data_IF_000851734111
#
_entry.id   IF_000851734111
#
_cell.length_a   1.000
_cell.length_b   1.000
_cell.length_c   1.000
_cell.angle_alpha   90.00
_cell.angle_beta   90.00
_cell.angle_gamma   90.00
#
_symmetry.space_group_name_H-M   'P 1'
#
loop_
_entity.id
_entity.type
_entity.pdbx_description
1 polymer ?
#
# COMPACT_ATOMS: atom_id res chain seq x y z
N UNK A 1 -0.62 33.52 1.46
CA UNK A 1 -1.21 32.86 2.78
C UNK A 1 0.27 31.36 2.94
N UNK A 2 1.12 31.53 3.59
CA UNK A 2 2.07 30.44 4.02
C UNK A 2 1.68 29.51 4.89
N UNK A 3 2.36 28.33 3.91
CA UNK A 3 1.96 26.72 4.83
C UNK A 3 2.97 26.63 5.48
N UNK A 4 2.59 27.20 6.95
CA UNK A 4 2.87 26.67 7.95
C UNK A 4 3.05 25.11 8.60
N UNK A 5 4.07 24.00 8.14
CA UNK A 5 4.17 22.96 8.33
C UNK A 5 3.86 22.39 9.95
N UNK A 6 3.24 21.48 10.46
CA UNK A 6 2.79 21.21 11.77
C UNK A 6 4.22 21.06 12.62
N UNK A 7 5.37 21.28 11.66
CA UNK A 7 6.87 21.41 12.26
C UNK A 7 7.44 22.84 12.87
N UNK A 8 6.81 23.61 12.48
CA UNK A 8 6.61 24.68 12.29
C UNK A 8 5.90 25.41 13.96
N UNK A 9 4.57 24.69 13.88
CA UNK A 9 3.60 25.29 14.65
C UNK A 9 4.18 24.41 16.18
N UNK A 10 4.87 23.35 15.90
CA UNK A 10 5.31 22.44 17.16
C UNK A 10 6.47 23.04 17.57
N UNK A 11 7.45 23.60 17.01
CA UNK A 11 8.49 24.45 17.41
C UNK A 11 7.88 25.86 18.31
N UNK A 12 6.95 26.86 18.03
CA UNK A 12 6.45 27.42 18.34
C UNK A 12 5.85 27.57 19.45
N UNK A 13 5.10 26.35 19.92
CA UNK A 13 4.11 26.27 21.12
C UNK A 13 5.42 25.44 21.97
N UNK A 14 6.47 24.65 21.37
CA UNK A 14 7.53 24.34 22.47
C UNK A 14 8.19 25.48 23.59
N UNK A 15 8.99 26.89 22.53
CA UNK A 15 9.50 28.11 23.04
C UNK A 15 8.80 28.02 24.82
N UNK A 16 7.48 28.51 24.86
CA UNK A 16 7.06 28.75 26.34
C UNK A 16 7.36 27.74 27.58
N UNK A 17 7.43 26.13 27.03
CA UNK A 17 7.54 25.43 28.10
C UNK A 17 8.67 25.51 28.85
N UNK A 18 9.67 25.83 27.99
CA UNK A 18 11.14 25.88 28.99
C UNK A 18 11.09 26.71 29.61
N UNK A 19 10.56 27.65 29.76
CA UNK A 19 10.39 28.96 30.69
C UNK A 19 9.46 28.93 31.56
N UNK A 20 8.60 27.46 31.80
CA UNK A 20 7.35 27.62 32.55
C UNK A 20 7.99 26.88 33.60
N UNK A 21 9.17 26.72 33.76
CA UNK A 21 9.49 25.62 35.25
C UNK A 21 10.45 26.82 35.70
N UNK A 22 10.50 27.80 35.16
CA UNK A 22 11.07 28.75 36.23
C UNK A 22 10.25 29.27 37.03
N UNK A 23 9.05 29.56 36.71
CA UNK A 23 7.89 30.02 37.52
C UNK A 23 7.70 29.38 38.30
N UNK A 24 7.51 27.98 37.89
CA UNK A 24 7.12 27.04 39.21
C UNK A 24 8.10 27.48 40.10
N UNK A 25 9.55 27.77 40.43
CA UNK A 25 10.45 27.24 40.96
C UNK A 25 10.97 28.89 41.51
N UNK A 26 10.35 29.85 41.05
CA UNK A 26 10.07 30.77 41.92
C UNK A 26 8.38 30.97 42.61
N UNK A 27 7.70 30.66 42.43
CA UNK A 27 6.08 30.74 43.00
C UNK A 27 5.92 29.71 43.90
N UNK A 28 7.01 28.41 44.63
CA UNK A 28 6.68 27.76 45.34
C UNK A 28 7.34 28.28 46.25
N UNK A 29 8.53 28.58 46.40
CA UNK A 29 9.09 29.74 47.81
C UNK A 29 8.50 31.11 48.17
N UNK A 30 7.97 31.28 46.91
CA UNK A 30 6.98 32.58 47.49
C UNK A 30 5.90 32.26 47.94
N UNK A 31 5.16 31.28 47.64
CA UNK A 31 4.30 31.00 48.78
C UNK A 31 4.46 30.58 50.08
N UNK A 32 5.29 29.55 50.20
CA UNK A 32 6.31 29.41 51.40
C UNK A 32 6.71 30.81 52.66
N UNK A 33 7.12 31.87 51.82
CA UNK A 33 7.90 33.17 52.33
C UNK A 33 6.42 34.38 52.24
N UNK A 34 6.13 34.48 51.73
CA UNK A 34 4.58 36.02 51.67
C UNK A 34 4.59 35.86 52.74
N UNK A 35 3.98 34.70 53.74
CA UNK A 35 2.78 34.70 54.81
C UNK A 35 4.18 35.21 55.90
N UNK A 36 5.64 34.58 55.94
CA UNK A 36 6.15 35.39 56.72
C UNK A 36 7.10 36.57 56.57
N UNK A 37 7.14 37.11 55.20
CA UNK A 37 7.28 38.50 54.98
C UNK A 37 6.15 39.41 55.20
N UNK A 38 5.10 38.90 55.11
CA UNK A 38 3.99 39.93 55.31
C UNK A 38 3.08 39.82 56.28
N UNK A 39 3.41 38.73 57.25
CA UNK A 39 2.88 38.71 58.77
C UNK A 39 4.09 39.50 59.69
N UNK A 40 5.25 39.18 59.44
CA UNK A 40 6.53 40.18 60.34
C UNK A 40 6.10 41.07 60.63
N UNK A 41 6.22 42.14 61.82
CA UNK A 41 5.77 43.67 62.35
C UNK A 41 6.85 44.19 61.98
N UNK A 42 6.75 45.04 60.79
CA UNK A 42 7.41 46.36 60.71
C UNK A 42 6.70 47.49 61.16
N UNK A 43 6.08 47.16 62.66
CA UNK A 43 5.52 48.62 63.22
C UNK A 43 4.59 49.18 62.61
N UNK A 44 3.45 48.74 61.50
CA UNK A 44 2.69 49.16 61.49
C UNK A 44 0.84 49.01 61.18
N UNK A 45 1.35 47.56 61.39
CA UNK A 45 0.15 47.33 61.11
C UNK A 45 0.20 45.80 62.52
N UNK A 46 -1.03 45.93 63.81
CA UNK A 46 -1.20 45.16 64.45
C UNK A 46 -1.76 44.06 64.15
N UNK A 47 -1.92 42.69 64.29
CA UNK A 47 -2.73 41.67 63.81
C UNK A 47 -2.99 40.62 65.01
N UNK A 48 -2.99 41.41 66.80
CA UNK A 48 -3.15 40.39 67.65
C UNK A 48 -4.04 39.61 68.03
N UNK A 49 -5.34 40.01 67.57
CA UNK A 49 -6.69 39.23 67.13
C UNK A 49 -6.63 38.55 66.31
N UNK A 50 -6.91 37.10 66.68
CA UNK A 50 -6.85 35.82 65.99
C UNK A 50 -7.16 35.57 64.95
N UNK A 51 -8.50 35.89 64.63
CA UNK A 51 -9.51 35.68 63.55
C UNK A 51 -8.84 36.39 62.49
N UNK A 52 -8.25 37.49 62.45
CA UNK A 52 -7.60 38.44 61.28
C UNK A 52 -6.34 38.16 60.31
N UNK A 53 -5.75 37.51 61.02
CA UNK A 53 -4.70 36.39 60.23
C UNK A 53 -4.72 35.38 59.56
N UNK A 54 -5.55 34.40 59.80
CA UNK A 54 -6.20 33.52 58.76
C UNK A 54 -6.83 34.04 57.52
N UNK A 55 -7.47 35.48 57.52
CA UNK A 55 -8.01 35.93 56.69
C UNK A 55 -6.73 36.62 56.02
N UNK A 56 -6.34 37.43 56.47
CA UNK A 56 -4.79 37.92 55.65
C UNK A 56 -4.16 36.92 55.06
N UNK A 57 -4.34 35.96 55.65
CA UNK A 57 -2.47 35.29 54.84
C UNK A 57 -3.67 34.51 53.48
N UNK A 58 -5.07 34.16 54.06
CA UNK A 58 -5.68 33.47 52.87
C UNK A 58 -6.56 34.64 52.30
N UNK A 59 -6.22 35.85 52.02
CA UNK A 59 -6.99 37.10 51.26
C UNK A 59 -5.22 37.45 50.19
N UNK A 60 -3.87 36.98 50.94
CA UNK A 60 -2.55 37.05 49.70
C UNK A 60 -2.50 35.81 49.05
N UNK A 61 -2.72 34.62 50.12
CA UNK A 61 -1.96 33.93 49.33
C UNK A 61 -3.08 33.01 48.63
N UNK A 62 -4.36 33.08 48.66
CA UNK A 62 -5.01 32.88 47.82
C UNK A 62 -5.34 33.06 46.33
N UNK A 63 -4.88 34.46 45.82
CA UNK A 63 -4.58 34.85 44.44
C UNK A 63 -3.26 34.13 44.05
N UNK A 64 -2.61 33.78 44.56
CA UNK A 64 -0.93 33.21 45.04
C UNK A 64 -1.11 31.77 44.17
N UNK A 65 -1.80 31.39 44.70
CA UNK A 65 -2.13 29.82 45.02
C UNK A 65 -3.36 29.55 43.56
N UNK A 66 -3.79 30.32 43.24
CA UNK A 66 -5.22 30.54 42.22
C UNK A 66 -4.61 30.51 40.62
N UNK A 67 -3.32 31.90 40.65
CA UNK A 67 -2.42 32.12 39.67
C UNK A 67 -1.40 30.43 39.49
N UNK A 68 -0.57 30.08 40.33
CA UNK A 68 -0.12 29.02 39.89
C UNK A 68 -1.05 27.66 39.53
N UNK A 69 -2.26 27.65 40.35
CA UNK A 69 -3.52 26.35 40.10
C UNK A 69 -3.22 26.82 38.06
N UNK A 70 -4.01 28.57 37.67
CA UNK A 70 -4.28 28.09 36.59
C UNK A 70 -3.17 27.86 35.53
N UNK A 71 -1.74 28.68 35.94
CA UNK A 71 -0.13 27.88 35.55
C UNK A 71 -0.09 26.62 35.43
N UNK A 72 -0.19 25.59 36.27
CA UNK A 72 -0.28 24.40 36.07
C UNK A 72 -1.40 23.78 34.85
N UNK A 73 -2.36 24.18 34.94
CA UNK A 73 -4.02 24.08 34.17
C UNK A 73 -2.97 24.07 32.89
N UNK A 74 -2.82 25.05 32.40
CA UNK A 74 -2.36 25.95 31.33
C UNK A 74 -0.99 25.11 30.61
N UNK A 75 -0.58 24.69 31.42
CA UNK A 75 0.82 23.45 31.21
C UNK A 75 0.46 22.24 30.95
N UNK A 76 -0.52 21.68 31.48
CA UNK A 76 -1.32 20.67 31.69
C UNK A 76 -1.79 20.26 30.02
N UNK A 77 -2.81 21.50 29.75
CA UNK A 77 -3.56 21.56 28.54
C UNK A 77 -2.36 21.13 27.34
N UNK A 78 -1.40 21.96 27.70
CA UNK A 78 0.14 22.34 26.46
C UNK A 78 0.50 20.55 26.57
N UNK A 79 0.73 19.67 27.30
CA UNK A 79 1.02 18.51 27.20
C UNK A 79 -0.03 17.72 26.63
N UNK A 80 -1.09 18.03 27.32
CA UNK A 80 -2.11 17.02 26.45
C UNK A 80 -2.40 17.21 24.97
N UNK A 81 -2.14 18.98 24.94
CA UNK A 81 -2.03 19.25 23.08
C UNK A 81 -0.79 18.60 22.32
N UNK A 82 0.55 18.41 22.83
CA UNK A 82 1.76 17.76 22.53
C UNK A 82 1.29 16.31 21.97
N UNK A 83 0.87 15.58 23.15
CA UNK A 83 0.44 14.45 23.16
C UNK A 83 -0.54 14.02 22.09
N UNK A 84 -1.59 14.54 21.97
CA UNK A 84 -2.05 14.46 20.75
C UNK A 84 -1.70 14.92 19.35
N UNK A 85 -0.88 16.05 19.35
CA UNK A 85 -0.10 16.21 17.45
C UNK A 85 0.86 14.77 17.80
N UNK A 86 1.28 14.72 18.18
CA UNK A 86 2.33 12.98 18.75
C UNK A 86 1.77 11.70 18.02
N UNK A 87 0.62 11.37 19.01
CA UNK A 87 -0.42 10.37 18.31
C UNK A 87 -0.82 10.48 16.84
N UNK A 88 -1.26 11.85 16.72
CA UNK A 88 -2.10 11.72 15.10
C UNK A 88 -0.79 12.07 14.12
N UNK A 89 0.37 12.48 14.43
CA UNK A 89 1.71 12.30 13.27
C UNK A 89 2.23 10.38 13.66
N UNK A 90 1.95 9.71 14.62
CA UNK A 90 2.21 7.98 14.25
C UNK A 90 0.90 7.40 13.94
N UNK A 91 -0.24 7.66 14.32
CA UNK A 91 -1.42 7.50 13.25
C UNK A 91 -1.34 7.56 11.94
N UNK A 92 -1.07 8.68 11.06
CA UNK A 92 -0.75 8.57 9.81
C UNK A 92 0.38 8.10 9.61
N UNK A 93 1.48 7.92 10.00
CA UNK A 93 2.29 6.65 9.51
C UNK A 93 1.74 5.88 9.64
N UNK A 94 1.38 4.86 10.74
CA UNK A 94 1.07 3.64 10.37
C UNK A 94 -0.67 3.39 9.53
N UNK A 95 -1.07 4.55 9.25
CA UNK A 95 -2.25 4.32 7.92
C UNK A 95 -1.50 3.92 6.67
N UNK A 96 -0.32 5.05 6.26
CA UNK A 96 0.83 5.26 5.07
C UNK A 96 0.73 3.21 4.88
N UNK A 97 1.64 3.17 6.03
CA UNK A 97 2.13 1.56 6.01
C UNK A 97 1.27 0.66 6.36
N UNK A 98 -0.13 0.75 6.63
CA UNK A 98 -1.05 -0.53 6.82
C UNK A 98 -1.39 -0.18 5.26
N UNK A 99 -1.76 1.01 4.74
CA UNK A 99 -1.94 1.08 3.22
C UNK A 99 -1.15 0.38 2.21
N UNK A 100 0.61 0.40 2.44
CA UNK A 100 1.26 -0.63 1.49
C UNK A 100 1.52 -1.76 1.66
N UNK A 101 0.90 -2.00 2.87
CA UNK A 101 1.01 -3.43 3.64
C UNK A 101 0.00 -4.14 3.00
N UNK A 102 -1.52 -3.53 2.78
CA UNK A 102 -2.85 -4.22 2.11
C UNK A 102 -2.66 -4.28 0.87
N UNK A 103 -2.04 -3.27 0.32
CA UNK A 103 -1.31 -3.67 -1.55
C UNK A 103 -0.90 -4.39 -1.84
N UNK A 104 0.54 -4.74 -1.10
CA UNK A 104 1.56 -5.52 -1.37
C UNK A 104 0.45 -7.07 -1.11
N UNK A 105 -0.44 -7.33 -0.06
CA UNK A 105 -0.80 -8.52 -0.09
C UNK A 105 -2.12 -8.48 -0.92
N UNK A 106 -2.47 -7.43 -1.39
CA UNK A 106 -3.68 -7.59 -3.02
C UNK A 106 -2.83 -8.08 -4.10
N UNK A 107 -1.71 -7.65 -4.26
CA UNK A 107 -0.58 -7.96 -5.07
C UNK A 107 0.03 -9.32 -4.96
N UNK A 108 0.29 -9.97 -4.12
CA UNK A 108 0.33 -11.43 -3.90
C UNK A 108 -0.92 -12.00 -3.99
N UNK A 109 -1.71 -11.83 -3.25
CA UNK A 109 -3.04 -12.42 -3.81
C UNK A 109 -3.59 -12.59 -4.99
N UNK A 110 -3.46 -11.60 -6.14
CA UNK A 110 -3.68 -11.63 -7.52
C UNK A 110 -2.78 -12.49 -8.12
N UNK A 111 -1.02 -12.36 -7.82
CA UNK A 111 -0.32 -13.16 -7.85
C UNK A 111 -0.71 -14.88 -8.04
N UNK A 112 -0.70 -15.46 -6.72
CA UNK A 112 -1.17 -16.56 -6.35
C UNK A 112 -2.24 -16.85 -7.52
N UNK A 113 -3.86 -16.47 -7.54
CA UNK A 113 -4.40 -16.40 -8.46
C UNK A 113 -4.18 -16.55 -10.10
N UNK A 114 -3.01 -16.25 -10.82
CA UNK A 114 -2.17 -16.40 -11.30
C UNK A 114 -2.05 -17.41 -11.70
N UNK A 115 -0.72 -17.64 -10.82
CA UNK A 115 -0.07 -18.82 -10.65
C UNK A 115 -1.35 -20.07 -10.72
N UNK A 116 -2.05 -19.83 -9.72
CA UNK A 116 -2.95 -21.13 -9.76
C UNK A 116 -3.95 -21.48 -10.69
N UNK A 117 -4.58 -20.58 -11.80
CA UNK A 117 -4.99 -20.86 -13.10
C UNK A 117 -4.27 -21.02 -13.93
N UNK A 118 -2.95 -20.69 -13.95
CA UNK A 118 -2.13 -21.72 -14.98
C UNK A 118 -1.83 -22.52 -14.91
N UNK A 119 -1.57 -23.27 -13.05
CA UNK A 119 -1.64 -24.63 -12.86
C UNK A 119 -2.71 -25.20 -12.95
N UNK A 120 -3.84 -24.79 -13.09
CA UNK A 120 -4.65 -26.04 -13.58
C UNK A 120 -5.45 -25.85 -14.78
N UNK A 121 -4.29 -24.73 -15.65
CA UNK A 121 -5.14 -24.78 -17.11
C UNK A 121 -5.39 -25.92 -17.55
N UNK A 122 -5.93 -26.77 -18.28
CA UNK A 122 -5.97 -27.76 -18.59
C UNK A 122 -6.25 -28.10 -20.21
N UNK A 123 -5.92 -28.74 -20.82
CA UNK A 123 -5.91 -28.93 -22.20
C UNK A 123 -6.06 -30.28 -22.56
N UNK A 124 -7.51 -30.71 -23.76
CA UNK A 124 -7.22 -32.26 -24.13
C UNK A 124 -7.25 -31.88 -25.48
N UNK A 125 -5.76 -32.51 -26.29
CA UNK A 125 -5.57 -32.68 -27.76
C UNK A 125 -7.00 -32.10 -28.86
N UNK A 126 -7.03 -31.62 -29.85
CA UNK A 126 -7.83 -31.64 -31.20
C UNK A 126 -7.04 -32.90 -31.61
N UNK A 127 -7.89 -33.87 -31.46
CA UNK A 127 -7.68 -35.26 -31.91
C UNK A 127 -7.73 -35.15 -33.53
N UNK A 128 -6.84 -34.91 -34.38
CA UNK A 128 -6.35 -34.89 -35.75
C UNK A 128 -6.23 -36.09 -36.36
N UNK A 129 -7.24 -37.33 -36.30
CA UNK A 129 -7.40 -38.08 -37.45
C UNK A 129 -6.15 -38.98 -37.51
N UNK A 130 -5.04 -39.28 -36.50
CA UNK A 130 -4.32 -40.44 -37.08
C UNK A 130 -3.98 -41.38 -35.80
N UNK A 131 -4.67 -41.12 -34.65
CA UNK A 131 -4.15 -42.47 -33.45
C UNK A 131 -5.66 -42.92 -33.04
N UNK A 132 -6.40 -42.95 -33.05
CA UNK A 132 -8.05 -43.22 -32.33
C UNK A 132 -7.68 -44.20 -31.32
N UNK A 133 -6.71 -44.66 -30.93
CA UNK A 133 -6.38 -45.72 -29.92
C UNK A 133 -5.45 -45.20 -28.44
N UNK A 134 -5.15 -43.77 -28.43
CA UNK A 134 -4.31 -43.58 -27.59
C UNK A 134 -5.22 -42.39 -26.75
N UNK A 135 -5.18 -42.74 -25.30
CA UNK A 135 -6.09 -42.38 -24.76
C UNK A 135 -5.82 -40.76 -24.35
N UNK A 136 -6.73 -39.63 -24.77
CA UNK A 136 -6.56 -38.28 -24.75
C UNK A 136 -6.34 -38.11 -23.35
N UNK A 137 -4.81 -37.85 -23.50
CA UNK A 137 -3.81 -37.14 -22.95
C UNK A 137 -4.00 -35.66 -22.07
N UNK A 138 -4.95 -36.04 -20.77
CA UNK A 138 -5.25 -34.47 -20.61
C UNK A 138 -4.41 -33.74 -20.45
N UNK A 139 -3.52 -32.66 -20.84
CA UNK A 139 -2.18 -32.39 -20.25
C UNK A 139 -2.85 -30.87 -19.18
N UNK A 140 -1.46 -30.59 -18.22
CA UNK A 140 -1.94 -29.34 -17.34
C UNK A 140 -0.75 -28.39 -17.57
N UNK A 141 -1.25 -27.13 -16.73
CA UNK A 141 -0.06 -26.09 -16.68
C UNK A 141 0.46 -26.02 -18.11
N UNK A 142 1.49 -25.13 -17.72
CA UNK A 142 2.49 -25.18 -19.33
C UNK A 142 2.30 -26.43 -20.38
N UNK A 143 2.79 -27.77 -20.15
CA UNK A 143 2.11 -28.32 -21.54
C UNK A 143 0.72 -27.98 -21.84
N UNK A 144 -0.28 -27.94 -21.15
CA UNK A 144 -1.33 -27.23 -21.56
C UNK A 144 -1.69 -26.33 -22.87
N UNK A 145 -0.88 -25.14 -22.07
CA UNK A 145 -0.52 -23.85 -23.10
C UNK A 145 0.03 -24.51 -24.50
N UNK A 146 1.29 -25.38 -24.19
CA UNK A 146 2.31 -25.17 -25.64
C UNK A 146 1.32 -25.69 -26.37
N UNK A 147 0.68 -27.06 -25.67
CA UNK A 147 -0.31 -27.92 -26.82
C UNK A 147 -1.68 -27.46 -27.69
N UNK A 148 -1.91 -26.57 -27.00
CA UNK A 148 -3.30 -25.69 -27.15
C UNK A 148 -3.06 -24.26 -28.15
N UNK A 149 -1.56 -23.96 -28.00
CA UNK A 149 -0.76 -23.00 -29.18
C UNK A 149 -0.60 -23.92 -30.13
N UNK A 150 0.12 -24.78 -30.41
CA UNK A 150 0.24 -26.02 -31.20
C UNK A 150 -1.12 -26.00 -32.18
N UNK A 151 -1.92 -27.04 -31.45
CA UNK A 151 -3.45 -27.22 -32.48
C UNK A 151 -3.97 -26.07 -32.73
N UNK A 152 -4.24 -24.86 -32.23
CA UNK A 152 -4.80 -24.09 -32.61
C UNK A 152 -4.36 -22.88 -33.68
N UNK A 153 -2.82 -22.74 -33.69
CA UNK A 153 -2.04 -22.19 -35.01
C UNK A 153 -1.97 -22.54 -36.31
N UNK A 154 -2.38 -24.04 -36.38
CA UNK A 154 -2.84 -24.73 -37.68
C UNK A 154 -3.39 -25.50 -38.02
N UNK A 155 -4.02 -26.53 -36.61
CA UNK A 155 -5.08 -27.30 -37.20
C UNK A 155 -6.24 -26.73 -37.09
N UNK A 156 -7.06 -25.82 -36.36
CA UNK A 156 -7.96 -24.97 -35.68
C UNK A 156 -7.88 -23.97 -36.75
N UNK A 157 -8.52 -24.32 -37.99
CA UNK A 157 -9.28 -23.78 -38.93
C UNK A 157 -10.40 -22.75 -39.11
N UNK A 158 -10.53 -22.06 -37.67
CA UNK A 158 -11.30 -21.23 -37.07
C UNK A 158 -11.23 -19.86 -37.67
N UNK A 159 -12.53 -18.99 -37.58
CA UNK A 159 -12.11 -17.24 -37.87
C UNK A 159 -12.30 -17.19 -36.64
N UNK A 160 -11.83 -15.51 -36.43
CA UNK A 160 -12.20 -14.95 -35.40
C UNK A 160 -13.44 -15.04 -33.96
N UNK A 161 -14.41 -15.20 -34.96
CA UNK A 161 -15.54 -15.00 -33.65
C UNK A 161 -15.89 -16.57 -33.48
N UNK A 162 -15.44 -17.45 -33.85
CA UNK A 162 -15.29 -19.00 -33.38
C UNK A 162 -14.12 -19.17 -32.94
N UNK A 163 -13.21 -18.82 -32.64
CA UNK A 163 -11.66 -18.70 -31.90
C UNK A 163 -12.56 -17.71 -30.11
N UNK A 164 -12.83 -16.92 -30.44
CA UNK A 164 -13.64 -15.81 -29.53
C UNK A 164 -14.70 -16.73 -28.67
N UNK A 165 -15.48 -17.47 -29.21
CA UNK A 165 -16.16 -18.36 -28.74
C UNK A 165 -15.70 -19.58 -27.78
N UNK A 166 -14.88 -19.48 -28.27
CA UNK A 166 -14.08 -20.93 -27.92
C UNK A 166 -13.45 -20.72 -25.79
N UNK A 167 -14.15 -21.80 -25.38
CA UNK A 167 -13.90 -21.51 -24.02
C UNK A 167 -12.49 -21.62 -23.53
N UNK A 168 -11.68 -22.36 -24.28
CA UNK A 168 -10.35 -22.40 -23.98
C UNK A 168 -9.66 -21.28 -24.16
N UNK A 169 -9.84 -20.58 -25.40
CA UNK A 169 -9.24 -19.64 -25.90
C UNK A 169 -9.64 -18.35 -25.04
N UNK A 170 -10.72 -18.44 -24.21
CA UNK A 170 -11.08 -17.30 -23.38
C UNK A 170 -10.20 -17.42 -22.32
N UNK A 171 -10.19 -18.86 -21.89
CA UNK A 171 -9.50 -19.03 -20.86
C UNK A 171 -8.52 -18.36 -20.40
N UNK A 172 -7.30 -18.63 -21.77
CA UNK A 172 -6.47 -18.09 -21.83
C UNK A 172 -6.25 -16.44 -21.97
N UNK A 173 -7.61 -15.94 -23.17
CA UNK A 173 -7.61 -14.69 -22.83
C UNK A 173 -7.64 -13.95 -21.59
N UNK A 174 -8.37 -14.41 -20.77
CA UNK A 174 -8.34 -14.49 -19.36
C UNK A 174 -6.86 -14.28 -18.38
N UNK A 175 -6.65 -15.67 -18.36
CA UNK A 175 -4.81 -15.65 -17.97
C UNK A 175 -4.15 -14.43 -18.47
N UNK A 176 -4.13 -14.63 -19.32
CA UNK A 176 -3.61 -13.23 -20.00
C UNK A 176 -3.70 -11.88 -19.98
N UNK A 177 -5.17 -11.53 -19.28
CA UNK A 177 -5.70 -10.08 -18.60
C UNK A 177 -4.59 -10.01 -17.17
N UNK A 178 -5.03 -11.24 -16.44
CA UNK A 178 -4.83 -11.04 -15.29
C UNK A 178 -2.99 -11.01 -15.33
N UNK A 179 -2.48 -11.76 -16.00
CA UNK A 179 -1.07 -11.42 -15.39
C UNK A 179 -0.62 -10.10 -16.22
N UNK A 180 -1.46 -9.28 -17.19
CA UNK A 180 -1.15 -7.93 -18.07
C UNK A 180 -1.32 -6.54 -16.86
N UNK A 181 -2.50 -6.97 -15.88
CA UNK A 181 -3.14 -6.14 -15.05
C UNK A 181 -2.33 -6.24 -13.70
N UNK A 182 -1.94 -7.04 -13.39
CA UNK A 182 -1.30 -7.77 -12.44
C UNK A 182 0.55 -7.01 -12.61
N UNK A 183 0.79 -6.53 -14.08
CA UNK A 183 1.98 -5.94 -14.15
C UNK A 183 2.30 -4.54 -13.67
N UNK A 184 0.51 -4.17 -14.45
CA UNK A 184 0.54 -2.91 -14.54
C UNK A 184 0.46 -2.21 -13.15
N UNK A 185 -0.02 -2.87 -12.08
CA UNK A 185 0.11 -2.55 -10.46
C UNK A 185 1.20 -2.83 -10.10
N UNK A 186 1.78 -3.63 -10.11
CA UNK A 186 2.88 -4.06 -9.40
C UNK A 186 4.28 -2.57 -10.44
N UNK A 187 3.91 -2.36 -11.66
CA UNK A 187 4.81 -1.23 -12.18
C UNK A 187 4.08 0.21 -10.83
N UNK A 188 3.26 0.39 -10.93
CA UNK A 188 2.49 1.72 -11.00
C UNK A 188 2.48 1.70 -9.31
N UNK A 189 2.90 0.49 -8.11
CA UNK A 189 2.85 0.58 -7.18
C UNK A 189 4.54 1.17 -6.46
N UNK A 190 3.99 1.12 -5.15
CA UNK A 190 5.52 1.45 -4.10
C UNK A 190 5.68 0.87 -3.03
N UNK A 191 4.98 -0.56 -2.83
CA UNK A 191 5.40 -2.01 -2.40
C UNK A 191 7.11 -2.01 -2.42
N UNK A 192 7.11 -2.34 -1.23
CA UNK A 192 8.73 -3.25 -0.71
C UNK A 192 9.03 -4.12 -1.94
N UNK A 193 8.01 -5.63 -2.03
CA UNK A 193 8.41 -6.49 -2.20
C UNK A 193 8.30 -6.08 -4.26
N UNK A 194 8.15 -5.29 -4.64
CA UNK A 194 7.91 -5.04 -5.72
C UNK A 194 8.58 -5.69 -7.18
N UNK A 195 10.12 -5.53 -6.93
CA UNK A 195 11.49 -6.12 -7.70
C UNK A 195 10.29 -7.70 -7.74
N UNK A 196 11.05 -8.53 -6.17
CA UNK A 196 10.54 -9.81 -6.23
C UNK A 196 8.90 -10.23 -7.01
N UNK A 197 8.18 -9.12 -6.89
CA UNK A 197 6.34 -9.81 -7.21
C UNK A 197 6.65 -9.43 -8.94
N UNK A 198 7.38 -8.58 -9.58
CA UNK A 198 7.74 -8.32 -10.87
C UNK A 198 7.94 -10.03 -11.75
N UNK A 199 9.52 -10.42 -10.90
CA UNK A 199 10.68 -11.18 -11.18
C UNK A 199 9.53 -12.15 -11.60
N UNK A 200 8.95 -12.88 -10.42
CA UNK A 200 7.81 -14.01 -9.75
C UNK A 200 6.65 -13.74 -11.42
N UNK A 201 5.91 -12.64 -11.41
CA UNK A 201 4.62 -12.88 -12.34
C UNK A 201 5.54 -13.06 -14.04
N UNK A 202 6.65 -12.61 -14.37
CA UNK A 202 7.16 -12.62 -15.45
C UNK A 202 7.91 -13.79 -15.63
N UNK A 203 8.36 -14.52 -14.56
CA UNK A 203 8.43 -15.98 -14.98
C UNK A 203 7.41 -16.85 -15.19
N UNK A 204 6.16 -16.83 -14.58
CA UNK A 204 5.31 -17.56 -15.12
C UNK A 204 4.72 -17.16 -16.29
N UNK A 205 4.79 -15.96 -16.63
CA UNK A 205 4.39 -15.94 -18.23
C UNK A 205 5.44 -16.44 -19.48
N UNK A 206 6.62 -15.55 -19.20
CA UNK A 206 7.92 -16.38 -19.95
C UNK A 206 7.91 -17.74 -19.79
N UNK A 207 8.09 -18.34 -19.11
CA UNK A 207 8.66 -19.92 -18.58
C UNK A 207 7.28 -21.03 -18.95
N UNK A 208 5.75 -20.41 -18.09
CA UNK A 208 4.82 -21.03 -18.08
C UNK A 208 3.89 -20.76 -19.23
N UNK A 209 3.13 -19.64 -19.23
CA UNK A 209 2.15 -19.90 -20.91
C UNK A 209 3.12 -19.58 -21.65
N UNK A 210 4.63 -19.26 -22.40
CA UNK A 210 4.94 -18.87 -23.60
C UNK A 210 6.23 -19.44 -23.97
N UNK A 211 7.15 -20.72 -23.32
CA UNK A 211 8.50 -20.47 -23.26
C UNK A 211 8.56 -21.10 -24.52
N UNK A 212 7.71 -21.66 -25.50
CA UNK A 212 8.23 -22.42 -26.99
C UNK A 212 7.34 -21.76 -27.72
N UNK A 213 6.65 -20.35 -27.64
CA UNK A 213 5.70 -19.96 -28.47
C UNK A 213 6.80 -19.09 -29.43
N UNK A 214 7.62 -18.46 -28.75
CA UNK A 214 8.79 -17.20 -29.22
C UNK A 214 9.52 -18.16 -30.15
N UNK A 215 9.57 -19.74 -30.30
CA UNK A 215 10.52 -20.34 -30.35
C UNK A 215 9.96 -21.08 -32.29
N UNK A 216 8.82 -21.11 -31.86
CA UNK A 216 8.26 -22.05 -32.66
C UNK A 216 6.76 -21.29 -33.25
N UNK A 217 6.63 -20.34 -33.33
CA UNK A 217 6.17 -19.41 -34.04
C UNK A 217 6.23 -17.76 -34.59
N UNK A 218 6.33 -17.00 -35.02
CA UNK A 218 6.50 -15.19 -35.40
C UNK A 218 6.27 -14.76 -34.84
N UNK A 219 6.83 -13.72 -34.53
CA UNK A 219 6.69 -12.19 -33.19
C UNK A 219 5.24 -11.86 -33.50
N UNK A 220 4.43 -11.61 -34.73
CA UNK A 220 3.17 -11.81 -34.65
C UNK A 220 2.69 -13.03 -34.62
N UNK A 221 1.55 -13.29 -33.49
CA UNK A 221 0.49 -14.38 -33.54
C UNK A 221 -1.02 -14.41 -33.66
N UNK A 222 -0.77 -13.27 -34.36
CA UNK A 222 -2.29 -12.85 -35.27
C UNK A 222 -2.84 -13.50 -36.35
N UNK A 223 -4.27 -13.47 -37.05
CA UNK A 223 -4.50 -14.50 -37.83
C UNK A 223 -3.72 -13.76 -39.00
N UNK A 224 -3.48 -14.78 -39.99
CA UNK A 224 -2.84 -14.64 -41.06
C UNK A 224 -3.67 -15.97 -42.39
N UNK A 225 -3.36 -15.36 -43.45
CA UNK A 225 -3.85 -16.06 -44.39
C UNK A 225 -3.18 -17.36 -44.96
N UNK A 226 -3.23 -18.63 -45.05
CA UNK A 226 -2.05 -19.59 -45.41
C UNK A 226 -2.09 -20.17 -46.62
N UNK A 227 -1.34 -19.49 -47.54
CA UNK A 227 -1.80 -19.94 -49.06
C UNK A 227 -1.60 -21.66 -49.14
N UNK A 228 -0.69 -22.32 -48.45
CA UNK A 228 -0.42 -24.09 -48.33
C UNK A 228 -1.55 -24.63 -48.01
N UNK A 229 -2.81 -24.24 -47.12
CA UNK A 229 -3.85 -24.43 -46.15
C UNK A 229 -4.89 -23.96 -46.81
N UNK A 230 -4.89 -22.97 -47.58
CA UNK A 230 -5.90 -22.11 -48.14
C UNK A 230 -7.00 -21.41 -46.96
N UNK A 231 -6.56 -21.02 -45.75
CA UNK A 231 -7.47 -21.30 -44.77
C UNK A 231 -6.69 -20.04 -43.64
N UNK A 232 -7.54 -19.57 -42.52
CA UNK A 232 -6.72 -18.87 -41.41
C UNK A 232 -6.65 -19.03 -40.79
N UNK A 233 -5.14 -19.09 -39.84
CA UNK A 233 -4.17 -19.48 -39.48
C UNK A 233 -3.76 -18.55 -38.13
N UNK A 234 -3.85 -19.06 -36.74
CA UNK A 234 -3.17 -18.05 -35.97
C UNK A 234 -4.26 -17.55 -34.90
N UNK A 235 -4.17 -16.67 -33.98
CA UNK A 235 -4.92 -16.45 -32.49
C UNK A 235 -5.84 -15.18 -32.72
N UNK A 236 -6.96 -14.94 -32.08
CA UNK A 236 -7.47 -13.88 -31.77
C UNK A 236 -6.48 -13.06 -31.68
N UNK A 237 -6.89 -11.63 -32.32
CA UNK A 237 -6.06 -10.22 -31.96
C UNK A 237 -6.02 -9.77 -30.86
N UNK A 238 -7.04 -10.47 -29.76
CA UNK A 238 -7.28 -9.87 -28.50
C UNK A 238 -4.98 -10.61 -27.83
N UNK A 239 -5.61 -11.70 -28.35
CA UNK A 239 -4.52 -12.72 -27.52
C UNK A 239 -2.72 -12.05 -27.67
N UNK A 240 -2.91 -11.82 -29.24
CA UNK A 240 -1.34 -10.78 -29.78
C UNK A 240 -1.17 -9.24 -28.97
N UNK A 241 -2.55 -8.66 -28.72
CA UNK A 241 -2.53 -7.36 -28.26
C UNK A 241 -2.08 -7.63 -26.78
N UNK A 242 -2.39 -8.47 -25.95
CA UNK A 242 -2.05 -8.68 -24.55
C UNK A 242 -0.89 -9.58 -24.34
N UNK A 243 -0.63 -10.54 -24.96
CA UNK A 243 1.02 -10.57 -25.23
C UNK A 243 2.18 -9.27 -25.80
N UNK A 244 2.06 -8.27 -26.60
CA UNK A 244 2.68 -7.25 -27.12
C UNK A 244 2.70 -6.22 -25.98
N UNK A 245 1.63 -6.13 -24.62
CA UNK A 245 1.52 -5.49 -23.77
C UNK A 245 2.09 -5.65 -22.90
N UNK A 246 2.40 -7.22 -22.08
CA UNK A 246 3.01 -7.60 -21.51
C UNK A 246 4.74 -7.94 -21.52
N UNK A 247 4.87 -8.46 -22.97
CA UNK A 247 6.74 -8.13 -23.58
C UNK A 247 6.75 -6.67 -23.45
N UNK A 248 6.35 -5.46 -23.55
CA UNK A 248 6.30 -3.87 -23.40
C UNK A 248 6.49 -3.73 -22.26
N UNK A 249 6.32 -4.37 -21.06
CA UNK A 249 6.54 -4.29 -20.04
C UNK A 249 7.94 -4.80 -19.45
N UNK A 250 7.73 -5.72 -19.87
CA UNK A 250 9.64 -6.60 -19.88
C UNK A 250 10.21 -5.58 -20.17
N UNK A 251 10.75 -4.99 -21.59
CA UNK A 251 11.72 -4.58 -22.22
C UNK A 251 11.66 -2.94 -21.08
N UNK A 252 10.56 -2.73 -20.80
CA UNK A 252 10.87 -1.23 -19.78
C UNK A 252 11.76 -1.68 -18.72
N UNK A 253 12.11 -2.60 -18.02
CA UNK A 253 13.22 -3.03 -16.98
C UNK A 253 14.11 -4.06 -17.64
N UNK A 254 14.72 -4.16 -18.54
CA UNK A 254 15.63 -5.26 -19.51
C UNK A 254 15.48 -6.45 -18.73
N UNK A 255 16.09 -7.40 -19.38
CA UNK A 255 15.87 -9.04 -19.06
C UNK A 255 17.47 -9.11 -17.92
#
# INVERSE_FOLDING_TARGET
MTNITPEDKFKEILKPLKNGSSLLWIGIPLVLIAPFLFTRSFGILDFTETGTIGDTIGGITAPIIGLIGAILVFLALKAQIQANILVQKQIESQEQDKKIENESLQLNKLYENLKSSIDNFSYTTLDTWEFANLDNIKLIGSEAFYKLFQDFYCDSHLNEDDLKTNPKITEVISILQICDTLLDKILKSNVYDKETLYLLTMHQFIYRVFPRISSDYPNNIEIYYCESCKKNHGFPSKISSLFKSIIAKCDNKTC
#
